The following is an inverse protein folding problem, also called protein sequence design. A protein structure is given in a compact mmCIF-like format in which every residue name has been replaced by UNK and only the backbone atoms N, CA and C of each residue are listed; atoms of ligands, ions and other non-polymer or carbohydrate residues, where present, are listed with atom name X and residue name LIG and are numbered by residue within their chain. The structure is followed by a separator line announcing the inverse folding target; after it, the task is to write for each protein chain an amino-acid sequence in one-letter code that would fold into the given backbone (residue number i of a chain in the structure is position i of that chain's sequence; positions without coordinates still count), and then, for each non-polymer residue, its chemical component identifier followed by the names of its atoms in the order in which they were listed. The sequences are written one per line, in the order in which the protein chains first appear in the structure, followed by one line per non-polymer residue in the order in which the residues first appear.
data_IF_678519127771
#
_entry.id   IF_678519127771
#
_cell.length_a   1.000
_cell.length_b   1.000
_cell.length_c   1.000
_cell.angle_alpha   90.00
_cell.angle_beta   90.00
_cell.angle_gamma   90.00
#
_symmetry.space_group_name_H-M   'P 1'
#
loop_
_entity.id
_entity.type
_entity.pdbx_description
1 polymer ?
#
# COMPACT_ATOMS: atom_id res chain seq x y z
N UNK A 1 2.69 -81.19 -18.61
CA UNK A 1 2.59 -80.20 -18.88
C UNK A 1 2.34 -78.94 -17.86
N UNK A 2 3.62 -78.06 -17.47
CA UNK A 2 3.80 -77.18 -16.73
C UNK A 2 3.28 -75.92 -16.69
N UNK A 3 2.94 -75.68 -15.31
CA UNK A 3 3.27 -73.98 -14.32
C UNK A 3 4.53 -73.69 -14.89
N UNK A 4 4.79 -72.27 -14.55
CA UNK A 4 5.57 -71.46 -14.05
C UNK A 4 6.92 -70.56 -14.93
N UNK A 5 7.21 -69.60 -14.74
CA UNK A 5 8.19 -68.68 -14.75
C UNK A 5 8.27 -67.51 -16.07
N UNK A 6 8.31 -66.49 -15.42
CA UNK A 6 8.98 -64.80 -15.35
C UNK A 6 9.75 -64.57 -16.79
N UNK A 7 9.52 -62.74 -16.67
CA UNK A 7 10.55 -61.82 -16.97
C UNK A 7 10.08 -61.60 -18.31
N UNK A 8 10.58 -60.07 -18.74
CA UNK A 8 10.32 -58.90 -18.11
C UNK A 8 10.80 -57.51 -19.36
N UNK A 9 9.60 -56.15 -18.87
CA UNK A 9 10.67 -55.33 -19.03
C UNK A 9 9.15 -54.00 -19.08
N UNK A 10 9.33 -53.07 -18.56
CA UNK A 10 9.27 -51.84 -17.99
C UNK A 10 9.09 -50.95 -19.41
N UNK A 11 8.19 -49.81 -20.07
CA UNK A 11 8.58 -48.48 -19.77
C UNK A 11 7.91 -47.45 -19.83
N UNK A 12 7.01 -46.71 -18.71
CA UNK A 12 7.06 -45.50 -18.95
C UNK A 12 6.11 -44.79 -19.69
N UNK A 13 4.57 -44.69 -19.30
CA UNK A 13 3.93 -43.00 -19.44
C UNK A 13 2.70 -43.00 -18.38
N UNK A 14 3.24 -42.79 -17.38
CA UNK A 14 2.00 -42.62 -15.83
C UNK A 14 2.58 -41.14 -16.53
N UNK A 15 1.46 -40.64 -17.32
CA UNK A 15 1.49 -38.80 -17.11
C UNK A 15 0.82 -38.63 -16.04
N UNK A 16 0.98 -38.40 -15.25
CA UNK A 16 0.06 -37.90 -13.56
C UNK A 16 -0.31 -36.37 -14.06
N UNK A 17 -1.54 -36.54 -14.49
CA UNK A 17 -1.92 -35.14 -14.84
C UNK A 17 -2.13 -34.81 -13.28
N UNK A 18 -1.04 -34.41 -12.52
CA UNK A 18 -1.18 -33.13 -12.11
C UNK A 18 -2.52 -32.39 -12.62
N UNK A 19 -3.40 -32.12 -11.59
CA UNK A 19 -4.68 -31.04 -12.09
C UNK A 19 -4.21 -29.80 -12.30
N UNK A 20 -3.87 -29.43 -13.13
CA UNK A 20 -3.55 -27.49 -13.54
C UNK A 20 -4.58 -27.21 -12.79
N UNK A 21 -4.16 -26.99 -11.47
CA UNK A 21 -4.84 -25.83 -10.37
C UNK A 21 -4.96 -24.46 -11.35
N UNK A 22 -6.37 -24.44 -11.27
CA UNK A 22 -6.26 -22.80 -11.96
C UNK A 22 -5.95 -21.91 -11.48
N UNK A 23 -5.03 -20.92 -12.03
CA UNK A 23 -4.33 -19.63 -10.96
C UNK A 23 -5.42 -19.12 -10.32
N UNK A 24 -4.80 -19.31 -9.10
CA UNK A 24 -6.05 -18.55 -8.53
C UNK A 24 -6.17 -17.37 -8.54
N UNK A 25 -7.14 -16.77 -9.48
CA UNK A 25 -7.14 -15.35 -9.36
C UNK A 25 -6.86 -14.23 -8.74
N UNK A 26 -6.55 -13.11 -8.65
CA UNK A 26 -6.58 -12.05 -7.71
C UNK A 26 -7.13 -12.60 -6.35
N UNK A 27 -6.86 -11.87 -5.25
CA UNK A 27 -7.66 -12.53 -3.98
C UNK A 27 -8.57 -11.32 -3.71
N UNK A 28 -9.52 -11.82 -2.86
CA UNK A 28 -10.31 -10.69 -2.52
C UNK A 28 -10.49 -9.63 -2.04
N UNK A 29 -9.32 -9.42 -1.26
CA UNK A 29 -9.06 -8.40 -0.38
C UNK A 29 -9.14 -7.04 -1.12
N UNK A 30 -9.53 -5.72 -0.41
CA UNK A 30 -9.39 -4.84 -1.37
C UNK A 30 -8.89 -3.67 -0.16
N UNK A 31 -8.30 -2.63 -0.69
CA UNK A 31 -7.89 -1.48 -0.26
C UNK A 31 -8.28 -0.56 -0.66
N UNK A 32 -8.36 0.70 0.00
CA UNK A 32 -8.68 2.37 -1.05
C UNK A 32 -7.22 3.50 -0.44
N UNK A 33 -7.29 3.75 -1.63
CA UNK A 33 -6.13 5.05 -2.06
C UNK A 33 -7.36 6.50 -1.91
N UNK A 34 -7.72 6.82 -1.58
CA UNK A 34 -8.52 8.48 -0.99
C UNK A 34 -7.21 9.34 -2.21
N UNK A 35 -7.92 9.98 -2.83
CA UNK A 35 -7.92 11.48 -3.50
C UNK A 35 -7.38 12.58 -2.61
N UNK A 36 -6.00 13.01 -2.44
CA UNK A 36 -5.77 14.35 -1.69
C UNK A 36 -5.90 15.69 -2.23
N UNK A 37 -6.14 16.64 -1.64
CA UNK A 37 -6.79 17.98 -2.20
C UNK A 37 -5.67 18.92 -1.60
N UNK A 38 -4.85 18.74 -0.65
CA UNK A 38 -3.83 19.47 0.32
C UNK A 38 -2.54 18.26 0.02
N UNK A 39 -1.79 19.40 -0.14
CA UNK A 39 -0.22 18.45 -0.27
C UNK A 39 -0.12 17.82 1.14
N UNK A 40 0.33 16.70 1.22
CA UNK A 40 0.69 15.67 2.09
C UNK A 40 2.43 15.76 2.06
N UNK A 41 3.07 16.11 3.63
CA UNK A 41 4.38 16.56 3.97
C UNK A 41 4.89 15.08 4.44
N UNK A 42 5.86 14.31 4.12
CA UNK A 42 6.53 13.62 4.65
C UNK A 42 7.24 13.90 5.86
N UNK A 43 7.21 13.70 6.87
CA UNK A 43 8.26 14.45 7.88
C UNK A 43 7.66 13.38 9.13
N UNK A 44 6.87 12.55 9.05
CA UNK A 44 6.81 11.32 10.10
C UNK A 44 5.81 11.95 11.32
N UNK A 45 4.99 12.49 11.38
CA UNK A 45 4.05 13.41 12.43
C UNK A 45 2.52 13.16 12.28
N UNK A 46 2.59 12.42 10.76
CA UNK A 46 1.02 12.38 10.29
C UNK A 46 -0.01 13.47 10.76
N UNK A 47 0.65 14.71 11.04
CA UNK A 47 -0.29 15.84 11.12
C UNK A 47 -1.28 15.84 10.19
N UNK A 48 -1.08 16.14 9.20
CA UNK A 48 -1.47 16.26 7.77
C UNK A 48 -2.72 14.80 7.36
N UNK A 49 -1.90 13.60 7.72
CA UNK A 49 -3.12 12.53 7.82
C UNK A 49 -4.53 12.87 8.95
N UNK A 50 -4.15 12.77 9.89
CA UNK A 50 -5.24 13.21 10.60
C UNK A 50 -6.02 13.98 10.63
N UNK A 51 -7.15 14.05 10.49
CA UNK A 51 -8.73 15.03 10.13
C UNK A 51 -9.18 15.82 11.62
N UNK A 52 -8.74 16.87 12.02
CA UNK A 52 -9.19 17.37 13.18
C UNK A 52 -10.66 17.68 12.56
N UNK A 53 -11.59 17.43 13.10
CA UNK A 53 -12.79 17.53 13.14
C UNK A 53 -13.30 19.05 13.89
N UNK A 54 -12.52 20.01 14.67
CA UNK A 54 -13.02 20.88 15.31
C UNK A 54 -13.87 22.10 14.94
N UNK A 55 -13.85 22.16 13.18
CA UNK A 55 -14.56 23.00 12.79
C UNK A 55 -15.66 22.97 11.60
N UNK A 56 -15.92 21.84 11.33
CA UNK A 56 -17.35 21.14 10.56
C UNK A 56 -18.30 20.96 11.54
N UNK A 57 -19.76 21.14 10.99
CA UNK A 57 -20.81 21.30 11.64
C UNK A 57 -21.67 20.12 10.90
N UNK A 58 -20.47 19.41 10.15
CA UNK A 58 -21.11 17.96 9.84
C UNK A 58 -20.44 16.64 10.79
N UNK A 59 -21.55 16.78 11.97
CA UNK A 59 -21.79 15.11 12.82
C UNK A 59 -21.97 14.06 12.03
N UNK A 60 -21.59 13.81 11.00
CA UNK A 60 -21.50 12.10 10.79
C UNK A 60 -21.12 11.22 12.24
N UNK A 61 -22.08 11.14 12.71
CA UNK A 61 -21.89 10.32 14.23
C UNK A 61 -22.30 9.06 13.42
N UNK A 62 -20.96 8.08 13.46
CA UNK A 62 -20.66 6.35 13.75
C UNK A 62 -21.05 6.62 14.93
N UNK A 63 -22.16 6.02 15.86
CA UNK A 63 -21.91 5.57 17.17
C UNK A 63 -21.38 4.24 17.39
N UNK A 64 -20.09 3.93 17.66
CA UNK A 64 -19.55 2.98 18.11
C UNK A 64 -19.50 2.65 19.82
N UNK A 65 -19.97 1.59 20.54
CA UNK A 65 -20.65 1.01 21.65
C UNK A 65 -19.75 1.37 22.86
N UNK A 66 -19.18 2.83 23.15
CA UNK A 66 -18.81 3.43 24.23
C UNK A 66 -18.36 5.14 24.15
N UNK A 67 -18.82 5.58 23.63
CA UNK A 67 -18.80 7.01 22.97
C UNK A 67 -17.69 7.60 23.21
N UNK A 68 -16.23 6.93 22.78
CA UNK A 68 -15.02 7.99 21.93
C UNK A 68 -15.70 8.21 20.81
N UNK A 69 -14.74 10.24 20.88
CA UNK A 69 -14.78 10.26 19.53
C UNK A 69 -13.48 9.69 19.19
N UNK A 70 -13.61 9.07 17.66
CA UNK A 70 -12.34 8.68 16.84
C UNK A 70 -12.10 9.81 16.00
N UNK A 71 -10.94 10.16 15.87
CA UNK A 71 -10.31 11.10 14.94
C UNK A 71 -10.29 10.64 13.49
N UNK A 72 -10.64 10.97 12.79
CA UNK A 72 -10.77 10.23 11.17
C UNK A 72 -9.08 10.45 10.76
N UNK A 73 -8.44 9.36 10.37
CA UNK A 73 -7.65 9.69 9.25
C UNK A 73 -8.40 9.95 7.76
N UNK A 74 -7.98 10.33 7.20
CA UNK A 74 -8.17 10.46 5.83
C UNK A 74 -8.21 9.18 4.99
N UNK A 75 -8.47 8.30 5.13
CA UNK A 75 -8.07 7.22 4.49
C UNK A 75 -8.85 5.81 5.03
N UNK A 76 -8.85 4.40 4.64
CA UNK A 76 -9.54 3.49 4.87
C UNK A 76 -8.49 2.39 5.56
N UNK A 77 -8.39 2.02 6.85
CA UNK A 77 -7.21 1.63 7.46
C UNK A 77 -7.34 -0.13 6.92
N UNK A 78 -5.89 -0.49 6.22
CA UNK A 78 -6.01 -1.75 6.42
C UNK A 78 -5.03 -1.92 7.71
N UNK A 79 -5.54 -3.42 8.05
CA UNK A 79 -4.96 -3.96 9.40
C UNK A 79 -4.28 -5.20 9.90
N UNK A 80 -2.54 -5.27 9.93
CA UNK A 80 -1.58 -6.34 9.69
C UNK A 80 -2.09 -6.53 11.49
N UNK A 81 -1.70 -7.66 12.07
CA UNK A 81 -1.81 -8.27 12.71
C UNK A 81 -2.02 -9.82 13.10
N UNK A 82 -1.99 -10.62 13.88
CA UNK A 82 -2.30 -12.05 14.30
C UNK A 82 -3.56 -12.36 13.74
N UNK A 83 -4.55 -11.68 14.20
CA UNK A 83 -5.61 -11.90 13.34
C UNK A 83 -6.00 -11.83 11.92
N UNK A 84 -5.59 -10.96 11.10
CA UNK A 84 -5.80 -10.25 10.27
C UNK A 84 -4.91 -10.32 9.13
N UNK A 85 -3.72 -10.54 9.34
CA UNK A 85 -2.69 -11.22 8.17
C UNK A 85 -2.54 -12.28 8.15
N UNK A 86 -1.63 -12.91 7.21
CA UNK A 86 -1.67 -13.72 5.76
C UNK A 86 -0.30 -14.12 7.01
N UNK A 87 0.17 -15.06 8.02
CA UNK A 87 1.61 -15.06 8.85
C UNK A 87 2.14 -16.22 7.70
N UNK A 88 3.36 -15.96 7.04
CA UNK A 88 4.22 -16.76 5.99
C UNK A 88 5.49 -17.45 7.06
N UNK A 89 5.99 -16.42 7.94
CA UNK A 89 7.23 -16.99 8.75
C UNK A 89 6.85 -16.54 9.99
N UNK A 90 7.60 -17.21 11.18
CA UNK A 90 7.44 -16.57 12.47
C UNK A 90 6.26 -17.03 13.11
N UNK A 91 5.99 -15.74 14.23
CA UNK A 91 4.57 -15.92 14.94
C UNK A 91 4.23 -15.01 15.52
N UNK A 92 3.51 -14.06 15.30
CA UNK A 92 2.81 -12.98 16.51
C UNK A 92 2.49 -13.21 17.59
N UNK A 93 2.43 -12.99 18.75
CA UNK A 93 2.35 -13.80 19.98
C UNK A 93 1.09 -12.82 20.27
N UNK A 94 0.75 -11.91 20.23
CA UNK A 94 -0.25 -10.53 20.59
C UNK A 94 -0.46 -9.31 20.05
N UNK A 95 -1.11 -8.80 19.86
CA UNK A 95 -1.30 -7.21 19.31
C UNK A 95 -0.33 -6.10 19.69
N UNK A 96 -0.19 -6.34 21.16
CA UNK A 96 1.29 -5.86 21.88
C UNK A 96 2.75 -6.67 21.17
N UNK A 97 2.89 -7.47 20.97
CA UNK A 97 4.01 -7.95 20.13
C UNK A 97 4.04 -7.23 18.54
N UNK A 98 3.04 -7.35 17.71
CA UNK A 98 3.03 -6.97 16.51
C UNK A 98 1.48 -6.35 16.24
N UNK A 99 1.67 -5.00 15.75
CA UNK A 99 -0.13 -4.58 15.17
C UNK A 99 0.38 -3.02 14.59
N UNK A 100 0.00 -3.00 13.05
CA UNK A 100 0.00 -2.14 11.97
C UNK A 100 -1.29 -1.79 11.73
N UNK A 101 -1.46 -0.44 11.89
CA UNK A 101 -3.13 0.52 11.34
C UNK A 101 -2.10 0.96 9.97
N UNK A 102 -2.31 0.72 8.54
CA UNK A 102 -1.69 1.46 7.61
C UNK A 102 -2.74 1.72 6.19
N UNK A 103 -2.69 2.99 6.37
CA UNK A 103 -3.56 3.98 5.09
C UNK A 103 -2.73 4.84 3.97
N UNK A 104 -3.81 4.51 2.91
CA UNK A 104 -3.54 5.03 1.53
C UNK A 104 -3.95 6.23 0.54
N UNK A 105 -2.76 6.79 0.26
CA UNK A 105 -3.71 8.03 -0.22
C UNK A 105 -2.94 8.61 -1.53
N UNK A 106 -3.58 9.22 -2.46
CA UNK A 106 -3.08 9.42 -3.68
C UNK A 106 -3.53 10.96 -3.82
N UNK A 107 -2.78 11.57 -4.84
CA UNK A 107 -2.54 12.69 -6.05
C UNK A 107 -2.21 12.49 -7.26
N UNK A 108 -2.72 12.99 -8.35
CA UNK A 108 -1.69 13.11 -9.65
C UNK A 108 -0.41 12.96 -9.69
N UNK A 109 0.32 13.31 -8.69
CA UNK A 109 1.84 13.37 -8.65
C UNK A 109 2.43 11.99 -7.76
N UNK A 110 2.02 11.65 -6.56
CA UNK A 110 2.43 10.46 -5.59
C UNK A 110 1.39 9.53 -5.52
N UNK A 111 2.19 8.17 -4.97
CA UNK A 111 1.12 7.55 -4.28
C UNK A 111 1.59 7.62 -2.27
N UNK A 112 0.74 8.10 -1.40
CA UNK A 112 1.13 8.19 -0.24
C UNK A 112 1.21 6.73 0.52
N UNK A 113 1.68 6.54 1.52
CA UNK A 113 1.59 5.62 2.72
C UNK A 113 1.67 6.51 4.04
N UNK A 114 1.03 6.14 4.84
CA UNK A 114 0.96 5.89 6.21
C UNK A 114 1.07 4.61 7.11
N UNK A 115 1.76 4.50 8.13
CA UNK A 115 2.07 3.63 9.00
C UNK A 115 1.79 4.15 10.60
N UNK A 116 0.53 3.46 11.43
CA UNK A 116 1.15 3.26 12.76
C UNK A 116 1.34 2.21 12.98
N UNK A 117 2.68 1.86 13.55
CA UNK A 117 3.05 0.53 14.14
C UNK A 117 3.14 0.63 15.69
N UNK A 118 2.42 -0.89 16.21
CA UNK A 118 3.06 -1.17 17.56
C UNK A 118 4.00 -2.09 17.21
N UNK A 119 5.17 -1.94 17.90
CA UNK A 119 6.15 -3.20 18.24
C UNK A 119 7.08 -2.70 19.27
N UNK A 120 6.93 -4.12 20.02
CA UNK A 120 8.18 -4.24 21.51
C UNK A 120 9.07 -4.30 21.12
N UNK A 121 9.57 -4.85 20.36
CA UNK A 121 11.22 -4.84 20.16
C UNK A 121 11.34 -4.37 18.30
N UNK A 122 11.94 -2.82 18.41
CA UNK A 122 12.37 -2.07 17.15
C UNK A 122 13.60 -2.28 16.71
N UNK A 123 14.16 -3.49 15.83
CA UNK A 123 15.33 -3.38 14.96
C UNK A 123 15.36 -2.71 13.84
N UNK A 124 16.61 -1.93 13.93
CA UNK A 124 16.72 -1.54 12.59
C UNK A 124 18.71 -0.95 12.14
N UNK A 125 19.26 -2.49 12.33
CA UNK A 125 20.87 -2.29 12.34
C UNK A 125 21.43 -2.23 10.55
N UNK A 126 20.33 -2.50 9.47
CA UNK A 126 20.80 -2.93 8.27
C UNK A 126 20.41 -1.25 7.49
N UNK A 127 20.87 -1.52 6.35
CA UNK A 127 21.17 -0.11 5.47
C UNK A 127 20.58 -0.56 4.00
N UNK A 128 20.02 0.02 2.96
CA UNK A 128 20.43 -0.03 1.38
C UNK A 128 19.46 -1.33 1.29
N UNK A 129 20.40 -2.09 0.57
CA UNK A 129 19.13 -3.37 -0.08
C UNK A 129 19.27 -4.78 1.40
N UNK A 130 19.51 -4.28 2.64
CA UNK A 130 19.77 -5.05 3.54
C UNK A 130 18.43 -4.84 4.17
N UNK A 131 17.99 -4.31 4.34
CA UNK A 131 16.62 -3.79 5.09
C UNK A 131 15.52 -4.56 5.79
N UNK A 132 15.37 -5.36 4.19
CA UNK A 132 14.66 -6.40 4.58
C UNK A 132 15.06 -7.51 5.49
N UNK A 133 16.14 -7.30 6.18
CA UNK A 133 16.92 -8.32 7.27
C UNK A 133 15.78 -8.02 9.15
N UNK A 134 15.79 -6.78 9.21
CA UNK A 134 15.21 -5.81 9.62
C UNK A 134 12.95 -5.43 9.81
N UNK A 135 13.38 -4.71 10.73
CA UNK A 135 11.39 -4.43 11.21
C UNK A 135 11.34 -3.15 9.37
N UNK A 136 10.89 -3.54 8.33
CA UNK A 136 10.26 -3.12 7.30
C UNK A 136 8.81 -3.48 6.93
N UNK A 137 8.29 -2.23 6.65
CA UNK A 137 7.05 -2.25 5.64
C UNK A 137 7.00 -2.53 4.33
N UNK A 138 7.08 -3.39 3.57
CA UNK A 138 6.54 -3.65 2.38
C UNK A 138 5.22 -3.53 1.54
N UNK A 139 5.58 -2.59 0.93
CA UNK A 139 4.41 -2.44 -0.36
C UNK A 139 4.69 -3.35 -1.98
N UNK A 140 3.86 -4.07 -2.21
CA UNK A 140 3.87 -4.54 -3.45
C UNK A 140 2.88 -4.35 -4.56
N UNK A 141 3.25 -3.61 -5.68
CA UNK A 141 2.56 -3.27 -6.37
C UNK A 141 2.50 -4.07 -8.12
N UNK A 142 1.48 -4.55 -8.76
CA UNK A 142 1.44 -4.60 -9.67
C UNK A 142 0.21 -3.69 -10.74
N UNK A 143 0.93 -2.79 -11.58
CA UNK A 143 0.78 -1.36 -12.08
C UNK A 143 -0.22 -1.52 -12.71
N UNK A 144 -0.15 -2.74 -13.64
CA UNK A 144 -1.68 -3.21 -14.73
C UNK A 144 -2.28 -3.67 -14.27
N UNK A 145 -2.22 -4.56 -13.18
CA UNK A 145 -2.94 -5.70 -12.48
C UNK A 145 -3.62 -6.80 -13.69
N UNK A 146 -2.84 -7.31 -14.07
CA UNK A 146 -2.85 -8.46 -15.13
C UNK A 146 -1.67 -9.44 -14.70
N UNK A 147 -1.11 -9.86 -13.84
CA UNK A 147 -0.05 -10.56 -13.01
C UNK A 147 -0.92 -12.03 -12.97
N UNK A 148 -0.31 -13.04 -13.84
CA UNK A 148 -1.15 -14.42 -14.25
C UNK A 148 0.05 -15.48 -13.42
N UNK A 149 1.12 -14.88 -13.21
CA UNK A 149 2.39 -15.67 -12.64
C UNK A 149 2.83 -15.82 -11.36
N UNK A 150 3.55 -16.66 -11.10
CA UNK A 150 3.99 -15.97 -9.10
C UNK A 150 5.39 -15.47 -8.89
N UNK A 151 5.90 -14.64 -10.09
CA UNK A 151 7.17 -13.93 -9.85
C UNK A 151 6.86 -12.39 -10.21
N UNK A 152 7.34 -11.79 -9.28
CA UNK A 152 7.37 -9.89 -9.10
C UNK A 152 8.66 -10.04 -10.39
N UNK A 153 8.66 -9.59 -11.38
CA UNK A 153 10.20 -9.08 -11.71
C UNK A 153 9.61 -8.48 -13.43
N UNK A 154 8.20 -7.86 -13.67
CA UNK A 154 8.07 -7.06 -14.96
C UNK A 154 8.09 -5.88 -14.46
N UNK A 155 8.40 -5.38 -15.29
CA UNK A 155 8.82 -3.65 -15.46
C UNK A 155 7.73 -2.77 -14.59
N UNK A 156 6.61 -3.17 -14.96
CA UNK A 156 5.28 -2.74 -13.90
C UNK A 156 4.93 -3.30 -12.28
N UNK A 157 5.86 -3.88 -12.09
CA UNK A 157 5.85 -4.80 -10.35
C UNK A 157 6.60 -4.40 -9.55
N UNK A 158 6.33 -4.37 -8.37
CA UNK A 158 7.19 -3.37 -7.93
C UNK A 158 7.32 -3.91 -5.91
N UNK A 159 8.70 -4.32 -5.42
CA UNK A 159 8.64 -3.92 -4.13
C UNK A 159 9.18 -3.00 -3.62
N UNK A 160 8.57 -2.23 -3.16
CA UNK A 160 8.97 -1.32 -2.22
C UNK A 160 9.37 -1.30 -0.77
N UNK A 161 10.34 -1.13 -0.04
CA UNK A 161 10.82 -1.31 1.37
C UNK A 161 10.27 0.27 2.52
N UNK A 162 10.16 -0.12 3.35
CA UNK A 162 10.48 1.46 4.02
C UNK A 162 10.70 0.81 5.43
N UNK A 163 12.04 0.82 6.23
CA UNK A 163 12.12 0.76 7.25
C UNK A 163 12.16 2.32 8.28
N UNK A 164 12.00 2.15 9.27
CA UNK A 164 11.97 3.31 10.40
C UNK A 164 13.29 3.95 10.54
N UNK A 165 13.15 5.04 11.01
CA UNK A 165 14.41 5.18 12.08
C UNK A 165 14.22 4.68 12.90
N UNK A 166 15.43 4.48 14.01
CA UNK A 166 15.82 3.79 15.20
C UNK A 166 16.71 3.59 15.63
N UNK A 167 17.36 2.90 16.91
CA UNK A 167 18.50 2.63 17.76
C UNK A 167 19.63 2.12 16.44
N UNK A 168 19.17 1.61 15.67
CA UNK A 168 20.23 0.68 15.08
C UNK A 168 20.71 2.04 13.58
N UNK A 169 20.06 2.90 13.01
CA UNK A 169 20.04 4.09 12.28
C UNK A 169 19.14 5.08 12.49
N UNK A 170 19.93 6.41 12.92
CA UNK A 170 19.14 7.73 13.13
C UNK A 170 18.16 8.06 11.43
N UNK A 171 18.09 7.24 10.79
CA UNK A 171 17.23 8.07 9.12
C UNK A 171 16.28 6.38 9.28
N UNK A 172 15.07 6.97 8.98
CA UNK A 172 14.29 5.88 7.91
C UNK A 172 14.61 5.85 6.51
N UNK A 173 14.58 4.50 6.31
CA UNK A 173 15.64 4.58 4.95
C UNK A 173 14.22 3.77 3.87
N UNK A 174 14.19 4.14 2.46
CA UNK A 174 13.62 3.43 1.85
C UNK A 174 14.47 2.71 0.37
N UNK A 175 13.70 1.56 0.38
CA UNK A 175 14.55 0.61 -1.20
C UNK A 175 13.46 0.14 -2.22
N UNK A 176 13.72 -0.21 -3.23
CA UNK A 176 13.15 -0.47 -3.91
C UNK A 176 14.02 -2.32 -4.47
N UNK A 177 13.35 -3.48 -4.44
CA UNK A 177 13.77 -4.84 -5.06
C UNK A 177 12.85 -4.85 -5.97
N UNK A 178 12.89 -6.14 -6.70
CA UNK A 178 12.12 -7.25 -7.39
C UNK A 178 11.61 -6.28 -8.76
N UNK A 179 12.27 -5.36 -9.55
CA UNK A 179 11.69 -4.34 -10.65
C UNK A 179 12.78 -4.50 -11.46
N UNK A 180 13.07 -4.26 -12.84
CA UNK A 180 14.76 -4.41 -13.63
C UNK A 180 14.90 -2.98 -13.54
N UNK A 181 14.56 -2.05 -13.10
CA UNK A 181 14.90 -0.53 -13.05
C UNK A 181 14.69 0.16 -11.66
N UNK A 182 15.34 -0.32 -10.46
CA UNK A 182 14.63 0.34 -9.14
C UNK A 182 15.28 1.02 -8.90
N UNK A 183 16.58 1.10 -9.14
CA UNK A 183 17.72 2.68 -9.19
C UNK A 183 16.48 4.30 -9.24
N UNK A 184 16.24 4.70 -10.46
CA UNK A 184 15.16 5.71 -10.49
C UNK A 184 13.90 5.89 -9.35
N UNK A 185 13.76 4.83 -8.75
CA UNK A 185 12.42 4.39 -8.03
C UNK A 185 13.13 4.87 -6.62
N UNK A 186 14.41 4.56 -6.01
CA UNK A 186 15.09 4.62 -4.93
C UNK A 186 15.06 6.11 -4.71
N UNK A 187 15.89 6.56 -5.77
CA UNK A 187 15.96 8.06 -5.83
C UNK A 187 14.32 8.79 -5.43
N UNK A 188 13.69 8.34 -5.95
CA UNK A 188 12.55 9.45 -6.00
C UNK A 188 11.13 9.50 -4.80
N UNK A 189 11.37 7.74 -4.02
CA UNK A 189 11.02 7.82 -2.70
C UNK A 189 11.04 8.79 -1.69
N UNK A 190 10.27 9.27 -0.93
CA UNK A 190 10.45 9.76 0.30
C UNK A 190 9.74 9.38 1.51
N UNK A 191 10.71 9.10 2.54
CA UNK A 191 10.15 8.18 3.66
C UNK A 191 10.46 9.20 5.09
N UNK A 192 9.56 9.53 5.93
CA UNK A 192 10.17 9.75 7.25
C UNK A 192 9.38 8.89 8.30
N UNK A 193 9.82 8.68 9.73
CA UNK A 193 9.40 8.36 10.71
C UNK A 193 9.60 9.19 12.21
N UNK A 194 8.38 8.83 13.06
CA UNK A 194 8.81 9.06 14.44
C UNK A 194 8.63 8.10 15.11
N UNK A 195 9.61 7.89 16.30
CA UNK A 195 9.38 7.08 17.70
C UNK A 195 8.16 7.20 18.39
N UNK A 196 7.03 5.84 18.37
CA UNK A 196 6.18 6.21 19.69
C UNK A 196 6.55 5.49 21.03
N UNK A 197 5.84 6.07 22.16
CA UNK A 197 6.29 5.35 23.50
C UNK A 197 6.27 3.37 23.36
N UNK A 198 5.37 3.08 22.21
CA UNK A 198 5.20 1.83 21.95
C UNK A 198 5.55 1.66 20.56
N UNK A 199 6.37 1.89 19.81
CA UNK A 199 6.36 1.49 18.14
C UNK A 199 6.92 2.59 17.61
N UNK A 200 6.40 3.02 17.06
CA UNK A 200 6.32 4.02 15.89
C UNK A 200 5.76 4.47 14.60
N UNK A 201 5.39 5.40 14.58
CA UNK A 201 4.87 6.29 12.61
C UNK A 201 5.78 5.96 11.52
N UNK A 202 5.21 5.78 10.29
CA UNK A 202 5.96 5.82 8.92
C UNK A 202 4.93 6.87 8.03
N UNK A 203 5.50 7.75 7.25
CA UNK A 203 5.09 7.65 6.27
C UNK A 203 5.83 7.83 5.07
N UNK A 204 5.72 7.56 3.82
CA UNK A 204 6.01 7.50 2.73
C UNK A 204 5.19 8.31 1.54
N UNK A 205 5.84 8.71 0.46
CA UNK A 205 5.32 9.42 -1.16
C UNK A 205 6.51 8.47 -1.91
N UNK A 206 5.37 7.78 -2.97
CA UNK A 206 6.36 7.57 -4.22
C UNK A 206 5.68 8.24 -5.26
N UNK A 207 6.51 8.66 -6.21
CA UNK A 207 6.31 9.78 -7.45
C UNK A 207 5.78 8.76 -8.59
N UNK A 208 4.40 8.75 -9.15
CA UNK A 208 4.13 8.03 -10.13
C UNK A 208 5.21 7.93 -11.34
N UNK A 209 5.68 9.13 -11.42
CA UNK A 209 6.54 8.97 -12.53
C UNK A 209 7.69 8.13 -12.52
N UNK A 210 7.57 7.54 -11.24
CA UNK A 210 9.30 7.06 -11.02
C UNK A 210 8.33 5.05 -11.06
N UNK A 211 7.14 4.98 -10.85
CA UNK A 211 6.60 3.78 -11.54
C UNK A 211 5.61 3.49 -12.81
N UNK A 212 6.77 2.91 -13.35
CA UNK A 212 6.25 2.74 -14.85
C UNK A 212 5.25 2.19 -14.73
N UNK A 213 4.32 2.47 -15.86
CA UNK A 213 2.94 1.49 -15.92
C UNK A 213 1.81 2.05 -14.76
N UNK A 214 2.20 2.87 -13.65
CA UNK A 214 0.52 3.04 -12.91
C UNK A 214 0.48 4.35 -13.07
N UNK A 215 -0.87 4.25 -13.87
CA UNK A 215 -1.42 5.52 -14.06
C UNK A 215 -2.83 5.73 -13.24
N UNK A 216 -2.75 6.18 -12.10
CA UNK A 216 -3.86 6.12 -10.75
C UNK A 216 -5.01 7.08 -11.68
N UNK A 217 -6.16 6.57 -11.22
CA UNK A 217 -7.10 7.35 -12.12
C UNK A 217 -8.51 7.06 -11.46
N UNK A 218 -9.24 8.25 -10.89
CA UNK A 218 -10.59 7.57 -9.96
C UNK A 218 -11.37 6.86 -10.24
N UNK A 219 -11.97 5.83 -9.32
CA UNK A 219 -12.20 4.68 -10.39
C UNK A 219 -11.82 3.70 -10.72
N UNK A 220 -10.24 3.53 -11.15
CA UNK A 220 -9.50 2.75 -11.16
C UNK A 220 -8.42 1.79 -10.28
N UNK A 221 -8.20 0.80 -10.53
CA UNK A 221 -7.11 -0.06 -9.80
C UNK A 221 -6.03 -0.78 -10.07
N UNK A 222 -5.30 -0.88 -8.95
CA UNK A 222 -3.52 -2.24 -9.29
C UNK A 222 -3.81 -3.18 -8.35
N UNK A 223 -3.04 -4.01 -8.88
CA UNK A 223 -2.44 -5.11 -7.95
C UNK A 223 -1.81 -4.63 -7.20
N UNK A 224 -2.15 -4.90 -5.45
CA UNK A 224 -1.25 -3.97 -4.02
C UNK A 224 -1.31 -5.49 -3.31
N UNK A 225 -0.33 -5.56 -2.37
CA UNK A 225 -0.19 -6.40 -0.88
C UNK A 225 0.63 -5.35 -0.36
N UNK A 226 0.45 -5.32 1.14
CA UNK A 226 1.81 -5.13 1.92
C UNK A 226 2.04 -6.34 2.52
N UNK A 227 3.10 -6.05 2.79
CA UNK A 227 3.70 -7.19 4.15
C UNK A 227 4.83 -6.44 4.83
N UNK A 228 4.86 -6.91 6.39
CA UNK A 228 5.74 -6.50 7.42
C UNK A 228 6.60 -7.50 7.70
N UNK A 229 7.91 -7.11 7.95
CA UNK A 229 8.96 -8.08 8.53
C UNK A 229 9.11 -7.32 10.04
N UNK A 230 9.01 -8.56 11.21
CA UNK A 230 8.65 -7.74 12.41
C UNK A 230 10.20 -8.53 12.93
N UNK A 231 10.88 -7.99 13.58
CA UNK A 231 12.79 -8.57 13.86
C UNK A 231 12.83 -8.13 15.64
N UNK A 232 12.60 -9.13 16.23
CA UNK A 232 13.18 -8.98 17.26
C UNK A 232 14.47 -9.98 17.56
N UNK A 233 15.14 -9.79 18.40
CA UNK A 233 16.29 -10.08 18.98
C UNK A 233 16.46 -11.36 19.72
N UNK A 234 15.82 -11.76 20.06
CA UNK A 234 15.12 -13.02 20.49
C UNK A 234 14.60 -14.01 19.69
N UNK A 235 14.02 -13.37 18.96
CA UNK A 235 13.10 -14.42 18.05
C UNK A 235 13.49 -14.46 16.51
N UNK A 236 12.78 -15.70 16.00
CA UNK A 236 12.80 -15.79 14.62
C UNK A 236 11.90 -14.65 13.73
N UNK A 237 13.19 -14.01 12.37
CA UNK A 237 12.24 -13.46 11.78
C UNK A 237 10.92 -13.73 11.75
N UNK A 238 9.75 -12.80 12.24
CA UNK A 238 8.14 -12.77 11.54
C UNK A 238 7.94 -11.98 10.62
N UNK A 239 7.04 -12.63 9.03
CA UNK A 239 6.51 -11.98 8.22
C UNK A 239 5.61 -12.40 7.82
N UNK A 240 4.56 -10.84 8.07
CA UNK A 240 3.16 -10.92 7.69
C UNK A 240 2.77 -10.71 6.29
N UNK A 241 1.72 -10.82 5.87
CA UNK A 241 0.72 -10.34 4.52
C UNK A 241 -0.58 -10.06 4.66
N UNK A 242 -0.78 -9.06 4.29
CA UNK A 242 -2.16 -8.60 4.03
C UNK A 242 -3.08 -9.61 3.12
N UNK A 243 -2.23 -9.96 1.82
CA UNK A 243 -3.07 -10.56 0.92
C UNK A 243 -2.41 -11.85 0.47
N UNK A 244 -3.18 -12.62 -0.09
CA UNK A 244 -2.73 -14.21 -0.48
C UNK A 244 -1.54 -14.97 0.69
N UNK A 245 -1.39 -16.14 -0.69
CA UNK A 245 -0.63 -16.63 0.87
C UNK A 245 1.36 -16.33 0.63
N UNK A 246 1.66 -15.92 -0.13
CA UNK A 246 2.67 -15.03 -0.63
C UNK A 246 2.89 -14.06 -1.04
N UNK A 247 3.71 -12.89 -0.33
CA UNK A 247 3.69 -11.64 -0.96
C UNK A 247 4.57 -11.26 -2.00
N UNK A 248 5.18 -11.83 -2.31
CA UNK A 248 5.86 -11.60 -3.84
C UNK A 248 5.50 -12.35 -4.52
N UNK A 249 4.02 -12.89 -4.47
CA UNK A 249 3.03 -13.60 -5.18
C UNK A 249 2.29 -12.21 -6.22
N UNK A 250 2.31 -11.87 -7.60
CA UNK A 250 1.25 -10.97 -7.63
C UNK A 250 0.13 -11.51 -8.12
N UNK A 251 0.13 -12.54 -8.63
CA UNK A 251 -1.51 -13.52 -8.68
C UNK A 251 -2.22 -13.40 -7.49
N UNK A 252 -1.82 -13.36 -6.50
CA UNK A 252 -2.38 -13.50 -5.09
C UNK A 252 -2.78 -11.91 -4.79
N UNK A 253 -1.84 -11.06 -5.21
CA UNK A 253 -2.35 -9.72 -4.78
C UNK A 253 -4.15 -9.16 -4.81
N UNK A 254 -4.25 -8.02 -3.33
CA UNK A 254 -5.72 -7.94 -3.69
C UNK A 254 -5.45 -6.61 -4.52
N UNK A 255 -6.62 -6.06 -4.39
CA UNK A 255 -7.21 -4.51 -5.34
C UNK A 255 -6.92 -3.40 -4.36
N UNK A 256 -6.07 -2.33 -4.56
CA UNK A 256 -5.91 -1.18 -4.57
C UNK A 256 -6.95 -0.20 -5.45
N UNK A 257 -8.02 0.25 -4.70
CA UNK A 257 -9.20 1.24 -5.02
C UNK A 257 -8.30 2.59 -4.98
N UNK A 258 -8.30 3.37 -6.20
CA UNK A 258 -8.36 5.10 -6.57
C UNK A 258 -9.93 5.43 -6.36
N UNK A 259 -10.08 6.15 -5.25
CA UNK A 259 -10.89 7.14 -4.87
C UNK A 259 -11.02 8.12 -4.96
N UNK A 260 -12.06 9.30 -5.24
CA UNK A 260 -11.79 10.46 -4.83
C UNK A 260 -12.44 10.69 -3.67
N UNK A 261 -12.07 11.91 -3.04
CA UNK A 261 -12.42 12.26 -1.55
C UNK A 261 -13.88 12.32 -1.79
N UNK A 262 -14.64 12.22 -0.87
CA UNK A 262 -15.79 13.18 -1.06
C UNK A 262 -16.02 14.59 -0.39
N UNK A 263 -15.99 15.02 -1.94
CA UNK A 263 -16.06 16.33 -2.20
C UNK A 263 -17.06 17.35 -0.92
N UNK A 264 -17.87 16.66 -0.20
CA UNK A 264 -18.65 17.24 0.97
C UNK A 264 -17.72 17.77 1.94
N UNK A 265 -16.72 17.47 2.25
CA UNK A 265 -15.52 17.55 3.37
C UNK A 265 -14.88 18.74 3.38
N UNK A 266 -14.68 19.42 2.48
CA UNK A 266 -13.93 20.48 1.97
C UNK A 266 -14.71 21.68 2.56
N UNK A 267 -14.74 22.56 2.95
CA UNK A 267 -15.33 23.84 2.88
C UNK A 267 -14.52 24.71 1.81
N UNK A 268 -15.60 25.33 0.95
CA UNK A 268 -15.14 25.70 -0.13
C UNK A 268 -14.42 27.37 -0.02
N UNK A 269 -14.75 27.46 1.43
CA UNK A 269 -13.14 29.01 1.64
C UNK A 269 -12.00 28.58 2.17
N UNK A 270 -11.23 27.26 2.21
CA UNK A 270 -10.00 27.04 2.28
C UNK A 270 -9.19 27.28 0.67
N UNK A 271 -9.41 27.28 -0.19
CA UNK A 271 -8.80 27.87 -1.33
C UNK A 271 -9.10 28.59 -2.16
N UNK A 272 -8.40 30.47 -1.69
CA UNK A 272 -8.25 30.52 -3.15
C UNK A 272 -7.51 30.33 -4.06
N UNK A 273 -7.80 29.37 -4.96
CA UNK A 273 -7.08 29.52 -6.21
C UNK A 273 -6.93 30.36 -7.28
N UNK A 274 -5.21 30.71 -7.41
CA UNK A 274 -4.73 31.92 -8.00
C UNK A 274 -5.21 32.39 -9.20
N UNK A 275 -5.93 33.63 -9.72
CA UNK A 275 -6.57 33.84 -10.59
C UNK A 275 -5.82 33.54 -12.03
N UNK A 276 -4.67 32.81 -12.41
CA UNK A 276 -3.57 33.42 -12.91
C UNK A 276 -3.58 31.98 -13.25
N UNK A 277 -4.12 30.84 -13.88
CA UNK A 277 -3.88 29.83 -14.33
C UNK A 277 -4.36 29.76 -15.90
N UNK A 278 -3.49 30.28 -16.90
CA UNK A 278 -4.41 30.45 -17.95
C UNK A 278 -4.96 29.81 -18.74
N UNK A 279 -6.15 29.93 -18.77
CA UNK A 279 -7.27 29.20 -19.64
C UNK A 279 -7.35 28.58 -20.69
N UNK A 280 -7.43 26.95 -20.22
CA UNK A 280 -7.41 26.24 -22.05
C UNK A 280 -8.90 27.29 -22.65
N UNK A 281 -8.42 28.11 -23.59
CA UNK A 281 -9.74 28.53 -24.05
C UNK A 281 -9.88 27.62 -25.29
N UNK A 282 -11.85 27.60 -25.37
CA UNK A 282 -12.52 27.65 -26.74
C UNK A 282 -13.47 26.50 -26.33
N UNK A 283 -15.21 26.80 -25.93
CA UNK A 283 -15.85 27.30 -26.74
C UNK A 283 -16.19 29.28 -26.73
N UNK A 284 -16.39 30.06 -27.91
CA UNK A 284 -16.80 31.06 -27.88
C UNK A 284 -18.70 31.21 -28.16
N UNK A 285 -19.22 32.60 -28.01
CA UNK A 285 -20.48 32.14 -28.13
C UNK A 285 -21.40 32.58 -29.29
N UNK A 286 -22.50 32.38 -29.59
CA UNK A 286 -23.52 32.75 -30.39
C UNK A 286 -24.32 33.97 -29.53
N UNK A 287 -23.93 35.27 -30.17
CA UNK A 287 -24.72 36.28 -30.06
C UNK A 287 -26.50 36.53 -30.22
N UNK A 288 -26.56 36.80 -29.73
CA UNK A 288 -28.18 37.40 -30.19
C UNK A 288 -28.56 38.86 -29.19
N UNK A 289 -28.47 40.13 -29.59
CA UNK A 289 -28.71 41.46 -28.95
C UNK A 289 -29.71 42.11 -29.82
N UNK A 290 -30.96 42.31 -29.44
CA UNK A 290 -31.41 43.50 -29.59
C UNK A 290 -33.03 43.54 -28.70
N UNK A 291 -33.17 44.41 -28.13
CA UNK A 291 -32.82 46.42 -28.37
C UNK A 291 -33.55 46.56 -26.15
N UNK A 292 -33.49 47.96 -26.35
CA UNK A 292 -33.79 48.86 -25.69
C UNK A 292 -34.62 49.78 -26.29
N UNK A 293 -35.32 49.96 -25.58
CA UNK A 293 -36.43 51.42 -25.88
C UNK A 293 -36.98 52.28 -26.69
N UNK A 294 -37.43 53.14 -26.82
CA UNK A 294 -37.94 54.18 -25.62
C UNK A 294 -39.05 53.03 -24.30
#
# INVERSE_FOLDING_TARGET
MSRDVWAALALCLGLILWPVRPAWPHSEEAAVAVKTYTPVTVNGTLEDWVRRLESSNWTGKLQVKKGQVIEWIRGAPIYLNALTSHLEAGTVKSPEDFSAAIYALWDERHFYIAAVVHDDELVTQHQGEDIWQDDVLELWLDCRHDAVTHTLFQEDEYQLGFSPAGPGRPQAVAWAWRNPRTEPVIQAMTVASSLTPDGYVLEAAVPWAALQGCHPTVGGMIGFNISMADKDNDQLWTHVAWSGQLHSDPSQFGHLYFVDAPIDLFPADVFEVPADSPSLGLLKPSRSHQGKKP
#
